data_IF_246649523231
#
_entry.id   IF_246649523231
#
_cell.length_a   1.000
_cell.length_b   1.000
_cell.length_c   1.000
_cell.angle_alpha   90.00
_cell.angle_beta   90.00
_cell.angle_gamma   90.00
#
_symmetry.space_group_name_H-M   'P 1'
#
loop_
_entity.id
_entity.type
_entity.pdbx_description
1 polymer ?
#
# COMPACT_ATOMS: atom_id res chain seq x y z
N UNK A 1 -15.08 12.67 -0.67
CA UNK A 1 -15.09 12.31 1.01
C UNK A 1 -13.29 13.16 1.67
N UNK A 2 -13.97 13.98 2.20
CA UNK A 2 -12.73 14.91 3.49
C UNK A 2 -12.14 13.82 3.92
N UNK A 3 -10.90 14.20 4.76
CA UNK A 3 -9.89 13.95 5.64
C UNK A 3 -10.00 12.39 5.35
N UNK A 4 -9.00 11.66 4.25
CA UNK A 4 -9.61 10.36 4.43
C UNK A 4 -7.83 10.01 4.94
N UNK A 5 -6.75 10.82 5.44
CA UNK A 5 -5.58 10.34 5.28
C UNK A 5 -5.28 9.26 5.88
N UNK A 6 -4.20 8.44 5.54
CA UNK A 6 -4.02 7.39 5.98
C UNK A 6 -2.41 7.13 6.21
N UNK A 7 -2.27 6.20 7.54
CA UNK A 7 -0.82 6.26 7.91
C UNK A 7 -0.56 4.57 8.10
N UNK A 8 0.71 4.59 7.22
CA UNK A 8 0.94 3.48 6.90
C UNK A 8 2.24 3.06 7.83
N UNK A 9 2.58 1.96 8.72
CA UNK A 9 3.32 0.90 9.85
C UNK A 9 3.68 -0.16 9.25
N UNK A 10 5.18 -0.28 8.60
CA UNK A 10 4.87 -1.98 7.79
C UNK A 10 7.03 -2.02 7.31
N UNK A 11 6.77 -3.25 7.67
CA UNK A 11 8.02 -3.61 7.62
C UNK A 11 8.44 -4.27 5.82
N UNK A 12 9.04 -3.45 4.97
CA UNK A 12 9.29 -3.87 3.67
C UNK A 12 10.35 -4.33 2.90
N UNK A 13 10.37 -5.49 2.44
CA UNK A 13 11.28 -6.85 1.83
C UNK A 13 11.70 -6.00 0.01
N UNK A 14 12.66 -5.97 -0.37
CA UNK A 14 13.40 -5.62 -1.22
C UNK A 14 14.20 -6.54 -2.16
N UNK A 15 13.59 -7.04 -3.58
CA UNK A 15 14.05 -7.48 -4.54
C UNK A 15 14.39 -7.01 -5.49
N UNK A 16 16.03 -6.40 -5.97
CA UNK A 16 16.64 -5.74 -7.09
C UNK A 16 16.94 -7.23 -7.93
N UNK A 17 16.21 -6.51 -9.39
CA UNK A 17 16.59 -7.28 -10.81
C UNK A 17 16.43 -6.39 -11.40
N UNK A 18 16.67 -6.92 -12.84
CA UNK A 18 16.42 -6.69 -14.30
C UNK A 18 15.06 -7.34 -15.29
N UNK A 19 14.95 -6.13 -15.61
CA UNK A 19 13.64 -6.47 -16.62
C UNK A 19 14.00 -6.26 -18.04
N UNK A 20 14.19 -6.71 -19.07
CA UNK A 20 14.80 -6.90 -20.58
C UNK A 20 16.17 -5.96 -20.58
N UNK A 21 16.50 -6.09 -19.71
CA UNK A 21 18.07 -5.32 -19.43
C UNK A 21 18.06 -3.86 -18.33
N UNK A 22 17.04 -3.61 -18.15
CA UNK A 22 16.65 -2.41 -17.30
C UNK A 22 16.28 -2.69 -15.95
N UNK A 23 17.02 -2.26 -14.84
CA UNK A 23 17.34 -2.19 -13.81
C UNK A 23 15.96 -1.65 -13.08
N UNK A 24 15.38 -2.50 -11.89
CA UNK A 24 14.18 -2.86 -11.62
C UNK A 24 13.83 -3.51 -10.17
N UNK A 25 13.09 -2.92 -9.09
CA UNK A 25 13.23 -3.64 -7.69
C UNK A 25 11.55 -3.95 -7.16
N UNK A 26 11.44 -4.91 -7.31
CA UNK A 26 10.29 -5.46 -6.54
C UNK A 26 10.31 -5.42 -5.14
N UNK A 27 9.01 -5.15 -4.77
CA UNK A 27 9.00 -5.11 -3.11
C UNK A 27 7.56 -5.66 -2.68
N UNK A 28 7.67 -5.79 -1.51
CA UNK A 28 6.14 -6.75 -0.83
C UNK A 28 6.67 -5.92 0.85
N UNK A 29 5.76 -5.72 1.07
CA UNK A 29 5.63 -4.58 2.72
C UNK A 29 3.89 -5.53 3.59
N UNK A 30 4.11 -5.38 4.62
CA UNK A 30 3.26 -6.20 5.73
C UNK A 30 3.66 -5.41 6.55
N UNK A 31 2.43 -4.62 7.41
CA UNK A 31 2.16 -3.82 8.70
C UNK A 31 0.76 -3.48 8.72
N UNK A 32 0.91 -2.46 9.51
CA UNK A 32 -0.61 -1.82 9.85
C UNK A 32 -1.03 -0.48 9.08
N UNK A 33 -1.86 -0.24 9.04
CA UNK A 33 -2.39 1.18 8.35
C UNK A 33 -3.66 1.58 9.11
N UNK A 34 -3.39 2.83 9.63
CA UNK A 34 -4.55 3.79 10.28
C UNK A 34 -5.17 4.55 8.95
N UNK A 35 -6.79 4.74 9.38
CA UNK A 35 -7.04 6.10 8.29
C UNK A 35 -7.76 6.86 9.79
N UNK A 36 -7.70 8.21 9.18
CA UNK A 36 -8.67 9.41 10.30
C UNK A 36 -9.98 8.75 9.95
N UNK A 37 -10.75 8.68 8.62
CA UNK A 37 -11.89 7.93 8.73
C UNK A 37 -12.21 6.84 7.31
N UNK A 38 -12.92 6.14 8.03
CA UNK A 38 -13.05 4.45 7.25
C UNK A 38 -13.20 4.95 5.30
N UNK A 39 -12.54 4.75 4.48
CA UNK A 39 -12.92 5.24 2.87
C UNK A 39 -14.32 5.10 2.31
N UNK A 40 -15.19 5.58 1.87
CA UNK A 40 -16.39 5.45 1.48
C UNK A 40 -16.36 3.81 0.90
N UNK A 41 -15.59 3.69 0.02
CA UNK A 41 -15.50 2.32 -0.58
C UNK A 41 -15.37 0.67 -0.15
N UNK A 42 -14.60 1.07 0.68
CA UNK A 42 -14.02 0.19 1.81
C UNK A 42 -15.15 0.12 3.11
N UNK A 43 -15.24 1.27 3.73
CA UNK A 43 -16.69 0.84 4.36
C UNK A 43 -17.91 0.52 4.10
N UNK A 44 -18.36 0.79 2.61
CA UNK A 44 -19.44 0.13 2.28
C UNK A 44 -19.15 -1.95 2.23
N UNK A 45 -17.61 -1.81 2.12
CA UNK A 45 -17.84 -3.35 1.75
C UNK A 45 -17.61 -4.22 3.32
N UNK A 46 -16.93 -3.51 4.22
CA UNK A 46 -16.78 -3.83 5.35
C UNK A 46 -17.86 -3.89 6.37
N UNK A 47 -18.95 -2.79 6.10
CA UNK A 47 -19.93 -2.84 7.33
C UNK A 47 -21.38 -3.83 6.13
N UNK A 48 -21.12 -3.77 5.30
CA UNK A 48 -21.65 -5.27 3.81
C UNK A 48 -21.66 -6.19 5.00
N UNK A 49 -20.37 -6.87 4.90
CA UNK A 49 -19.64 -7.93 5.30
C UNK A 49 -19.65 -8.31 7.04
N UNK A 50 -19.47 -7.30 7.53
CA UNK A 50 -19.18 -7.16 9.47
C UNK A 50 -20.32 -6.90 10.37
N UNK A 51 -21.84 -6.88 9.30
CA UNK A 51 -22.65 -6.41 10.11
C UNK A 51 -22.76 -5.21 10.92
N UNK A 52 -22.66 -4.32 9.65
CA UNK A 52 -22.25 -2.74 10.03
C UNK A 52 -20.93 -2.25 10.74
N UNK A 53 -19.92 -3.38 11.21
CA UNK A 53 -18.53 -2.72 11.37
C UNK A 53 -17.76 -2.47 10.43
N UNK A 54 -16.86 -1.60 10.62
CA UNK A 54 -15.59 -1.05 10.65
C UNK A 54 -14.71 -0.58 10.91
N UNK A 55 -13.49 -0.38 10.59
CA UNK A 55 -12.44 -0.26 11.40
C UNK A 55 -11.18 0.78 10.78
N UNK A 56 -10.67 1.32 11.80
CA UNK A 56 -9.88 2.41 11.21
C UNK A 56 -8.50 1.97 10.90
N UNK A 57 -7.97 0.99 12.20
CA UNK A 57 -6.77 0.18 12.31
C UNK A 57 -6.96 -0.87 11.70
N UNK A 58 -6.30 -1.39 10.26
CA UNK A 58 -6.11 -2.40 10.08
C UNK A 58 -5.09 -3.24 9.29
N UNK A 59 -4.74 -4.19 9.12
CA UNK A 59 -3.67 -5.00 7.91
C UNK A 59 -3.67 -3.75 7.10
N UNK A 60 -2.12 -4.00 6.57
CA UNK A 60 -1.61 -3.64 5.34
C UNK A 60 -0.71 -4.23 4.98
N UNK A 61 -1.10 -4.41 3.12
CA UNK A 61 -0.01 -5.13 2.11
C UNK A 61 0.26 -4.20 1.32
N UNK A 62 1.35 -4.21 0.57
CA UNK A 62 1.47 -3.24 -0.13
C UNK A 62 2.43 -4.08 -1.23
N UNK A 63 2.06 -4.58 -2.31
CA UNK A 63 3.07 -5.23 -3.53
C UNK A 63 3.20 -4.16 -4.82
N UNK A 64 4.34 -4.12 -5.04
CA UNK A 64 4.62 -3.52 -6.28
C UNK A 64 6.21 -3.37 -6.78
N UNK A 65 6.59 -2.90 -7.90
CA UNK A 65 7.49 -2.36 -8.55
C UNK A 65 8.04 -0.77 -8.73
N UNK A 66 8.97 -0.80 -8.90
CA UNK A 66 9.56 0.47 -9.39
C UNK A 66 11.08 0.11 -10.16
N UNK A 67 11.18 1.54 -10.46
CA UNK A 67 12.48 1.62 -11.59
C UNK A 67 13.26 3.24 -10.88
N UNK A 68 14.42 3.24 -10.96
CA UNK A 68 15.40 3.98 -10.92
C UNK A 68 14.81 5.42 -12.17
N UNK A 69 14.83 6.55 -12.10
CA UNK A 69 14.14 7.74 -12.70
C UNK A 69 15.09 7.69 -13.82
N UNK A 70 16.56 7.93 -12.92
CA UNK A 70 17.98 7.84 -13.78
C UNK A 70 17.95 6.92 -14.74
N UNK A 71 17.80 5.63 -14.15
CA UNK A 71 17.51 4.53 -15.28
C UNK A 71 17.06 4.74 -16.50
N UNK A 72 16.07 5.34 -16.30
CA UNK A 72 14.48 5.14 -17.49
C UNK A 72 14.95 6.27 -18.33
N UNK A 73 15.98 7.71 -17.71
CA UNK A 73 15.74 8.65 -18.74
C UNK A 73 17.21 9.31 -19.32
N UNK A 74 17.98 8.15 -18.78
CA UNK A 74 20.32 8.05 -18.80
C UNK A 74 20.68 9.00 -18.22
N UNK A 75 19.95 9.55 -17.20
CA UNK A 75 20.19 11.02 -16.36
C UNK A 75 21.05 10.43 -15.22
N UNK A 76 21.95 10.09 -14.32
CA UNK A 76 22.77 9.85 -13.05
C UNK A 76 21.99 10.36 -12.09
N UNK A 77 22.51 12.05 -12.15
CA UNK A 77 21.69 12.68 -11.32
C UNK A 77 19.99 12.41 -10.52
N UNK A 78 19.05 11.83 -11.26
CA UNK A 78 18.26 11.14 -11.11
C UNK A 78 18.22 9.90 -10.53
N UNK A 79 19.14 9.17 -9.87
CA UNK A 79 19.22 7.65 -9.24
C UNK A 79 18.21 7.88 -8.05
N UNK A 80 18.86 8.54 -7.05
CA UNK A 80 17.95 8.74 -6.11
C UNK A 80 16.10 9.16 -5.92
N UNK A 81 15.85 9.42 -7.42
CA UNK A 81 14.34 8.97 -7.57
C UNK A 81 13.69 7.65 -8.24
N UNK A 82 12.46 7.45 -7.79
CA UNK A 82 12.03 6.03 -8.21
C UNK A 82 10.46 6.04 -8.65
N UNK A 83 9.84 5.71 -9.82
CA UNK A 83 8.91 5.72 -10.45
C UNK A 83 8.59 4.52 -10.24
N UNK A 84 7.01 3.79 -9.76
CA UNK A 84 6.35 2.89 -9.74
C UNK A 84 5.15 2.70 -9.24
N UNK A 85 4.64 1.53 -9.33
CA UNK A 85 3.18 0.95 -9.31
C UNK A 85 3.18 -0.04 -7.92
N UNK A 86 1.84 0.07 -7.08
CA UNK A 86 2.19 -0.96 -6.46
C UNK A 86 0.27 -0.97 -5.76
N UNK A 87 -0.13 -2.11 -5.55
CA UNK A 87 -1.07 -2.63 -5.06
C UNK A 87 -1.24 -2.44 -3.80
N UNK A 88 -2.31 -1.42 -3.16
CA UNK A 88 -2.23 -1.24 -1.26
C UNK A 88 -3.39 -1.77 -1.24
N UNK A 89 -2.70 -3.39 -0.39
CA UNK A 89 -4.71 -3.67 0.22
C UNK A 89 -4.58 -3.40 1.52
N UNK A 90 -5.32 -3.22 2.01
CA UNK A 90 -6.26 -3.46 3.52
C UNK A 90 -7.00 -4.17 4.16
N UNK A 91 -6.66 -4.59 4.96
CA UNK A 91 -7.70 -5.68 5.55
C UNK A 91 -8.10 -5.91 6.51
N UNK A 92 -9.11 -6.21 7.51
CA UNK A 92 -9.83 -6.87 8.56
C UNK A 92 -9.63 -7.93 9.00
N UNK A 93 -8.46 -9.12 8.04
CA UNK A 93 -8.16 -10.45 8.62
C UNK A 93 -9.15 -11.29 8.86
N UNK A 94 -10.17 -11.14 7.60
CA UNK A 94 -11.48 -12.20 8.30
C UNK A 94 -12.17 -12.24 9.85
N UNK A 95 -12.17 -11.20 10.59
CA UNK A 95 -12.68 -11.05 11.61
C UNK A 95 -11.60 -11.53 13.11
N UNK A 96 -10.52 -12.07 12.62
CA UNK A 96 -9.78 -12.67 13.77
C UNK A 96 -8.78 -12.30 14.45
N UNK A 97 -8.90 -10.69 14.19
CA UNK A 97 -7.93 -10.04 15.22
C UNK A 97 -9.11 -8.80 15.54
N UNK A 98 -8.95 -8.83 17.36
CA UNK A 98 -9.69 -7.74 17.43
C UNK A 98 -9.66 -6.50 18.14
N UNK A 99 -8.12 -5.54 17.47
CA UNK A 99 -8.07 -4.44 17.41
C UNK A 99 -8.50 -4.17 15.85
N UNK A 100 -8.95 -4.97 15.10
CA UNK A 100 -9.33 -4.58 13.65
C UNK A 100 -10.69 -4.85 14.01
N UNK A 101 -11.53 -4.71 15.00
CA UNK A 101 -13.05 -4.68 15.57
C UNK A 101 -13.73 -5.81 14.77
N UNK A 102 -12.92 -6.84 14.49
CA UNK A 102 -13.61 -8.05 14.00
C UNK A 102 -14.14 -8.04 12.96
N UNK A 103 -13.19 -6.94 11.97
CA UNK A 103 -13.57 -6.20 10.58
C UNK A 103 -13.63 -7.69 9.36
N UNK A 104 -14.65 -7.62 8.66
CA UNK A 104 -14.26 -8.52 7.11
C UNK A 104 -14.60 -7.53 6.12
N UNK A 105 -13.34 -8.16 5.41
CA UNK A 105 -13.58 -7.29 4.25
C UNK A 105 -12.07 -6.19 4.17
N UNK A 106 -12.06 -5.30 3.09
CA UNK A 106 -11.17 -4.23 3.19
C UNK A 106 -11.29 -3.32 1.87
N UNK A 107 -9.92 -2.94 1.34
CA UNK A 107 -9.98 -2.47 0.15
C UNK A 107 -8.33 -2.64 -0.44
N UNK A 108 -8.54 -2.23 -2.18
CA UNK A 108 -7.40 -2.02 -2.88
C UNK A 108 -7.05 -0.67 -3.54
N UNK A 109 -5.87 -0.30 -3.63
CA UNK A 109 -5.89 0.64 -4.25
C UNK A 109 -5.12 0.66 -5.15
N UNK A 110 -4.26 0.66 -6.61
CA UNK A 110 -3.59 1.20 -7.12
C UNK A 110 -3.10 2.31 -7.49
N UNK A 111 -1.79 2.43 -6.79
CA UNK A 111 -0.89 3.60 -6.92
C UNK A 111 0.02 4.04 -7.42
N UNK A 112 0.38 5.11 -8.45
CA UNK A 112 1.26 5.33 -9.11
C UNK A 112 2.25 6.26 -7.71
N UNK A 113 3.54 6.23 -7.63
CA UNK A 113 4.77 6.75 -6.46
C UNK A 113 5.64 7.16 -7.06
N UNK A 114 5.98 8.38 -6.59
CA UNK A 114 7.44 8.65 -6.28
C UNK A 114 7.89 8.81 -5.46
N UNK A 115 9.39 7.88 -5.42
CA UNK A 115 10.17 7.56 -4.09
C UNK A 115 11.37 8.14 -3.94
N UNK A 116 12.16 9.21 -3.32
CA UNK A 116 13.21 10.02 -2.90
C UNK A 116 14.37 8.94 -1.84
N UNK A 117 15.35 9.06 -2.45
CA UNK A 117 15.99 8.22 -1.19
C UNK A 117 17.23 9.64 -1.21
N UNK A 118 17.12 10.14 0.32
CA UNK A 118 17.87 11.11 0.65
C UNK A 118 19.43 10.41 1.32
#
# INVERSE_FOLDING_TARGET
>A
QNNHNQYNAFFLAHYKTKYKGMPMRWFIGEGLSWSERVPYVEGRETRRLSNERDSQLMNYLNIGFDFRVGDLIGNKSLNNLRLGLADSHRSGIYKKVKWFNHTQGGSNFITLFLEYDF
#
